data_IF_320365098610
#
_entry.id   IF_320365098610
#
_cell.length_a   1.000
_cell.length_b   1.000
_cell.length_c   1.000
_cell.angle_alpha   90.00
_cell.angle_beta   90.00
_cell.angle_gamma   90.00
#
_symmetry.space_group_name_H-M   'P 1'
#
loop_
_entity.id
_entity.type
_entity.pdbx_description
1 polymer ?
#
# COMPACT_ATOMS: atom_id res chain seq x y z
N UNK A 1 -5.72 -11.00 5.94
CA UNK A 1 -4.83 -10.87 4.77
C UNK A 1 -6.06 -10.58 3.71
N UNK A 2 -5.38 -9.14 2.71
CA UNK A 2 -6.32 -8.81 2.10
C UNK A 2 -5.95 -9.76 0.66
N UNK A 3 -7.22 -9.58 -0.50
CA UNK A 3 -7.10 -10.25 -1.14
C UNK A 3 -5.84 -9.90 -2.58
N UNK A 4 -5.81 -10.76 -3.13
CA UNK A 4 -4.80 -10.63 -3.92
C UNK A 4 -5.12 -9.96 -4.88
N UNK A 5 -4.28 -8.80 -5.12
CA UNK A 5 -4.53 -8.11 -6.55
C UNK A 5 -5.43 -8.36 -7.76
N UNK A 6 -5.80 -7.78 -8.99
CA UNK A 6 -6.30 -8.14 -9.84
C UNK A 6 -5.17 -8.21 -11.29
N UNK A 7 -5.19 -9.16 -12.15
CA UNK A 7 -4.08 -8.68 -12.93
C UNK A 7 -4.90 -7.99 -14.22
N UNK A 8 -4.64 -7.06 -14.99
CA UNK A 8 -5.05 -6.96 -16.14
C UNK A 8 -4.45 -6.80 -17.65
N UNK A 9 -3.17 -6.86 -17.83
CA UNK A 9 -2.77 -7.43 -19.02
C UNK A 9 -2.86 -8.69 -19.14
N UNK A 10 -3.46 -9.40 -20.43
CA UNK A 10 -3.92 -10.33 -20.49
C UNK A 10 -2.83 -11.94 -20.43
N UNK A 11 -1.78 -11.06 -20.82
CA UNK A 11 -0.57 -12.64 -20.58
C UNK A 11 -0.20 -12.83 -19.24
N UNK A 12 -0.33 -11.75 -18.17
CA UNK A 12 -0.12 -12.08 -16.85
C UNK A 12 -1.10 -12.52 -16.25
N UNK A 13 -2.26 -12.00 -16.73
CA UNK A 13 -3.52 -12.49 -16.09
C UNK A 13 -3.66 -14.16 -16.69
N UNK A 14 -3.22 -14.76 -17.58
CA UNK A 14 -3.72 -15.81 -17.93
C UNK A 14 -1.90 -16.55 -16.89
N UNK A 15 -0.59 -16.20 -17.19
CA UNK A 15 0.08 -16.97 -16.13
C UNK A 15 -0.31 -17.16 -14.77
N UNK A 16 -0.96 -15.63 -14.56
CA UNK A 16 -1.52 -15.95 -12.53
C UNK A 16 -2.18 -16.84 -13.09
N UNK A 17 -3.23 -17.00 -13.65
CA UNK A 17 -4.06 -18.54 -13.67
C UNK A 17 -3.75 -20.03 -13.82
N UNK A 18 -2.21 -20.30 -14.27
CA UNK A 18 -1.34 -21.28 -14.05
C UNK A 18 -0.88 -21.37 -13.07
N UNK A 19 -0.42 -20.13 -12.19
CA UNK A 19 0.29 -20.44 -10.69
C UNK A 19 -0.33 -21.59 -10.25
N UNK A 20 -1.67 -21.35 -9.67
CA UNK A 20 -2.36 -22.04 -8.72
C UNK A 20 -1.57 -23.69 -8.98
N UNK A 21 -1.54 -24.03 -10.46
CA UNK A 21 -0.87 -24.92 -10.57
C UNK A 21 0.73 -25.34 -10.88
N UNK A 22 1.23 -24.38 -10.31
CA UNK A 22 2.57 -24.55 -10.52
C UNK A 22 3.23 -25.10 -9.15
N UNK A 23 4.23 -26.26 -9.58
CA UNK A 23 4.98 -26.94 -8.41
C UNK A 23 5.82 -25.78 -7.17
N UNK A 24 6.15 -25.58 -5.97
CA UNK A 24 6.44 -24.73 -5.20
C UNK A 24 7.88 -24.11 -5.71
N UNK A 25 8.64 -24.94 -6.13
CA UNK A 25 10.29 -24.47 -6.79
C UNK A 25 10.03 -23.53 -8.19
N UNK A 26 9.33 -24.11 -8.92
CA UNK A 26 9.65 -23.18 -10.34
C UNK A 26 8.47 -21.83 -10.14
N UNK A 27 7.53 -21.79 -8.91
CA UNK A 27 6.58 -20.93 -8.59
C UNK A 27 7.53 -19.48 -7.73
N UNK A 28 8.62 -20.36 -7.02
CA UNK A 28 9.78 -19.61 -6.61
C UNK A 28 10.93 -18.68 -7.30
N UNK A 29 11.15 -19.94 -8.54
CA UNK A 29 11.97 -19.24 -9.84
C UNK A 29 11.38 -17.98 -10.28
N UNK A 30 10.29 -18.37 -10.88
CA UNK A 30 9.50 -17.45 -11.34
C UNK A 30 9.00 -15.97 -10.91
N UNK A 31 8.70 -16.51 -9.43
CA UNK A 31 8.68 -14.85 -8.20
C UNK A 31 10.24 -13.79 -8.34
N UNK A 32 10.92 -14.74 -8.13
CA UNK A 32 12.52 -13.99 -8.19
C UNK A 32 12.46 -13.56 -9.82
N UNK A 33 12.23 -14.26 -10.73
CA UNK A 33 12.44 -13.39 -11.83
C UNK A 33 11.54 -12.02 -12.57
N UNK A 34 10.17 -12.41 -11.77
CA UNK A 34 8.91 -11.03 -11.88
C UNK A 34 9.53 -9.99 -10.99
N UNK A 35 10.31 -10.21 -9.87
CA UNK A 35 10.48 -9.20 -9.07
C UNK A 35 11.99 -8.17 -9.72
N UNK A 36 12.71 -9.16 -10.23
CA UNK A 36 13.64 -8.17 -10.72
C UNK A 36 13.33 -8.01 -11.97
N UNK A 37 12.26 -7.92 -13.00
CA UNK A 37 11.55 -7.29 -13.91
C UNK A 37 11.59 -6.54 -13.93
N UNK A 38 10.36 -6.05 -12.35
CA UNK A 38 9.97 -4.94 -12.20
C UNK A 38 10.93 -3.85 -12.13
N UNK A 39 12.35 -4.31 -11.30
CA UNK A 39 13.47 -3.55 -11.00
C UNK A 39 14.13 -3.11 -12.55
N UNK A 40 14.09 -4.23 -13.78
CA UNK A 40 14.79 -3.46 -14.70
C UNK A 40 13.78 -2.97 -15.96
N UNK A 41 12.60 -2.43 -15.90
CA UNK A 41 11.45 -2.27 -16.61
C UNK A 41 11.30 -0.80 -16.55
N UNK A 42 11.70 0.14 -17.22
CA UNK A 42 11.17 1.31 -17.59
C UNK A 42 9.89 1.83 -17.59
N UNK A 43 8.70 2.56 -16.73
CA UNK A 43 7.35 2.43 -16.69
C UNK A 43 7.15 3.34 -18.03
N UNK A 44 7.89 4.17 -19.04
CA UNK A 44 7.04 4.82 -19.91
C UNK A 44 7.76 4.43 -21.26
N UNK A 45 8.54 3.47 -21.36
CA UNK A 45 8.84 2.47 -22.45
C UNK A 45 7.62 1.47 -22.92
N UNK A 46 7.75 0.65 -23.92
CA UNK A 46 6.89 -0.78 -23.87
C UNK A 46 7.78 -1.52 -24.63
N UNK A 47 7.45 -2.85 -23.95
CA UNK A 47 8.03 -4.30 -23.98
C UNK A 47 6.96 -4.99 -24.99
N UNK A 48 7.72 -5.81 -25.86
CA UNK A 48 7.38 -7.05 -26.80
C UNK A 48 6.64 -8.04 -25.29
N UNK A 49 5.46 -8.38 -25.79
CA UNK A 49 4.65 -9.64 -24.79
C UNK A 49 5.75 -11.25 -24.27
N UNK A 50 6.55 -11.33 -25.73
CA UNK A 50 6.99 -12.75 -25.35
C UNK A 50 8.49 -12.15 -24.68
N UNK A 51 8.95 -11.60 -25.00
CA UNK A 51 9.78 -10.80 -24.24
C UNK A 51 9.99 -10.72 -22.48
N UNK A 52 8.43 -10.02 -22.11
CA UNK A 52 8.20 -10.17 -20.57
C UNK A 52 7.48 -11.44 -20.14
N UNK A 53 6.92 -12.61 -21.36
CA UNK A 53 6.69 -13.90 -20.74
C UNK A 53 8.18 -14.89 -20.32
N UNK A 54 8.93 -14.53 -21.43
CA UNK A 54 10.67 -14.80 -21.20
C UNK A 54 11.04 -14.49 -19.80
N UNK A 55 11.26 -13.01 -19.79
CA UNK A 55 11.62 -12.90 -18.41
C UNK A 55 11.04 -13.24 -17.11
N UNK A 56 9.97 -13.62 -17.05
CA UNK A 56 9.23 -13.75 -16.00
C UNK A 56 9.93 -15.63 -15.98
N UNK A 57 9.08 -16.56 -17.04
CA UNK A 57 8.78 -17.69 -17.11
C UNK A 57 10.44 -18.31 -17.47
N UNK A 58 11.38 -17.89 -18.00
CA UNK A 58 12.13 -18.48 -18.80
C UNK A 58 12.32 -19.11 -20.02
N UNK A 59 10.86 -18.94 -20.62
CA UNK A 59 10.54 -19.88 -21.58
C UNK A 59 9.91 -18.92 -23.12
N UNK A 60 10.22 -18.65 -23.77
CA UNK A 60 9.56 -17.62 -24.90
C UNK A 60 9.09 -18.47 -25.73
N UNK A 61 7.66 -17.68 -25.58
CA UNK A 61 7.01 -18.86 -26.51
C UNK A 61 7.02 -18.12 -28.13
N UNK A 62 6.51 -19.32 -29.19
CA UNK A 62 6.36 -18.60 -30.36
C UNK A 62 5.18 -17.75 -30.46
N UNK A 63 5.79 -16.57 -30.70
CA UNK A 63 4.34 -15.74 -31.67
C UNK A 63 5.07 -15.15 -32.96
N UNK A 64 4.03 -14.84 -33.64
CA UNK A 64 4.13 -13.57 -35.04
C UNK A 64 4.00 -12.19 -34.50
N UNK A 65 3.23 -12.23 -34.27
CA UNK A 65 2.94 -10.78 -33.65
C UNK A 65 2.37 -10.59 -32.15
N UNK A 66 3.97 -10.60 -31.27
CA UNK A 66 3.55 -10.36 -29.68
C UNK A 66 3.14 -8.82 -29.64
N UNK A 67 2.28 -8.74 -28.46
CA UNK A 67 1.59 -7.39 -27.97
C UNK A 67 2.41 -6.22 -27.63
N UNK A 68 2.34 -5.03 -27.60
CA UNK A 68 3.09 -4.17 -27.03
C UNK A 68 2.94 -3.54 -25.73
N UNK A 69 3.38 -4.09 -24.76
CA UNK A 69 3.20 -3.62 -23.51
C UNK A 69 3.78 -2.58 -22.98
N UNK A 70 2.88 -1.44 -22.11
CA UNK A 70 3.16 -0.53 -21.41
C UNK A 70 3.75 -0.50 -20.29
N UNK A 71 5.02 0.19 -19.86
CA UNK A 71 6.16 -0.73 -18.81
C UNK A 71 5.42 0.01 -17.75
N UNK A 72 4.79 0.54 -17.62
CA UNK A 72 3.99 0.77 -16.25
C UNK A 72 2.64 0.22 -15.84
N UNK A 73 2.37 -0.68 -17.21
CA UNK A 73 0.88 -1.85 -16.99
C UNK A 73 1.74 -3.16 -16.81
N UNK A 74 3.03 -3.08 -16.98
CA UNK A 74 3.83 -4.23 -17.06
C UNK A 74 4.19 -4.57 -15.07
N UNK A 75 5.17 -3.43 -14.90
CA UNK A 75 5.30 -3.07 -13.76
C UNK A 75 3.98 -3.74 -12.65
N UNK A 76 3.41 -2.86 -12.81
CA UNK A 76 1.61 -3.50 -11.98
C UNK A 76 1.41 -4.67 -11.97
N UNK A 77 1.29 -5.21 -13.21
CA UNK A 77 0.73 -6.55 -12.94
C UNK A 77 1.68 -7.30 -12.44
N UNK A 78 3.07 -7.27 -13.01
CA UNK A 78 4.15 -8.51 -12.62
C UNK A 78 4.05 -7.95 -11.11
N UNK A 79 3.68 -6.84 -10.09
CA UNK A 79 3.70 -6.83 -8.68
C UNK A 79 2.52 -7.54 -8.64
N UNK A 80 1.55 -7.69 -8.77
CA UNK A 80 0.36 -8.70 -8.59
C UNK A 80 0.59 -10.30 -8.64
N UNK A 81 1.44 -10.39 -9.95
CA UNK A 81 2.00 -11.78 -10.26
C UNK A 81 2.88 -12.30 -8.90
N UNK A 82 4.02 -11.33 -8.77
CA UNK A 82 4.63 -12.14 -7.56
C UNK A 82 4.00 -12.35 -6.51
N UNK A 83 2.79 -11.40 -5.67
CA UNK A 83 2.08 -12.29 -4.78
C UNK A 83 1.44 -13.21 -4.83
N UNK A 84 0.52 -13.66 -6.33
CA UNK A 84 0.13 -14.68 -6.45
C UNK A 84 1.25 -15.90 -6.77
N UNK A 85 2.44 -15.81 -7.13
CA UNK A 85 3.38 -16.30 -6.77
C UNK A 85 3.79 -17.00 -5.46
N UNK A 86 4.19 -15.88 -4.86
CA UNK A 86 4.68 -15.92 -3.65
C UNK A 86 3.28 -17.14 -2.65
N UNK A 87 1.94 -16.84 -3.61
CA UNK A 87 1.73 -17.86 -2.71
C UNK A 87 1.47 -19.42 -3.13
N UNK A 88 1.64 -19.61 -4.51
CA UNK A 88 2.16 -20.60 -5.44
C UNK A 88 3.31 -21.42 -5.02
N UNK A 89 4.55 -20.71 -4.19
CA UNK A 89 5.84 -21.12 -3.66
C UNK A 89 5.08 -21.36 -2.24
N UNK A 90 4.62 -21.30 -1.71
CA UNK A 90 4.02 -21.06 -0.45
C UNK A 90 5.10 -20.86 0.50
N UNK A 91 5.62 -19.79 0.21
CA UNK A 91 6.84 -19.37 1.11
C UNK A 91 6.95 -18.99 2.21
N UNK A 92 7.48 -19.77 2.98
CA UNK A 92 8.23 -19.77 4.79
C UNK A 92 8.69 -18.37 5.14
N UNK A 93 9.54 -18.04 6.38
CA UNK A 93 10.14 -17.25 6.75
C UNK A 93 11.55 -17.83 6.27
N UNK A 94 12.71 -18.73 6.25
CA UNK A 94 13.65 -18.99 5.52
C UNK A 94 13.70 -19.00 4.59
N UNK A 95 12.71 -18.74 3.38
CA UNK A 95 12.82 -18.78 2.17
C UNK A 95 13.11 -17.03 1.55
N UNK A 96 12.94 -16.40 2.58
CA UNK A 96 12.96 -14.87 2.38
C UNK A 96 14.64 -14.57 2.12
N UNK A 97 14.89 -15.21 2.51
CA UNK A 97 16.71 -15.04 2.93
C UNK A 97 17.48 -15.87 1.43
N UNK A 98 16.78 -16.51 0.98
CA UNK A 98 17.65 -17.14 -0.32
C UNK A 98 16.69 -16.27 -1.20
N UNK A 99 15.63 -15.40 -1.26
CA UNK A 99 15.07 -14.56 -2.17
C UNK A 99 15.53 -13.61 -2.25
N UNK A 100 16.12 -12.71 -1.24
CA UNK A 100 17.12 -11.63 -0.86
C UNK A 100 18.28 -11.69 -1.32
N UNK A 101 18.98 -13.50 -1.27
CA UNK A 101 20.31 -13.43 -1.95
C UNK A 101 20.37 -13.13 -3.27
N UNK A 102 19.08 -14.02 -4.00
CA UNK A 102 19.08 -14.44 -5.40
C UNK A 102 18.52 -12.60 -5.95
N UNK A 103 17.96 -11.97 -5.28
CA UNK A 103 17.90 -10.59 -5.62
C UNK A 103 19.18 -9.64 -5.73
N UNK A 104 19.81 -9.81 -4.77
CA UNK A 104 21.45 -9.27 -4.71
C UNK A 104 22.24 -9.31 -5.99
N UNK A 105 22.33 -8.99 -7.07
CA UNK A 105 23.16 -9.59 -7.98
C UNK A 105 24.66 -9.70 -7.79
N UNK A 106 25.44 -10.32 -8.06
CA UNK A 106 26.79 -11.08 -7.61
C UNK A 106 27.69 -9.51 -7.67
N UNK A 107 27.55 -8.74 -8.61
CA UNK A 107 28.38 -7.42 -8.60
C UNK A 107 27.92 -6.91 -7.53
N UNK A 108 27.51 -6.74 -6.60
CA UNK A 108 27.50 -5.63 -5.45
C UNK A 108 28.11 -6.33 -4.30
N UNK A 109 29.33 -6.83 -3.84
CA UNK A 109 29.96 -6.98 -2.79
C UNK A 109 30.32 -6.33 -2.28
N UNK A 110 29.31 -6.14 -1.19
CA UNK A 110 28.80 -5.26 0.18
C UNK A 110 27.57 -4.24 0.29
N UNK A 111 26.92 -4.66 -0.77
CA UNK A 111 25.57 -4.24 0.06
C UNK A 111 25.22 -5.06 1.06
N UNK A 112 24.07 -4.39 2.18
CA UNK A 112 23.44 -5.35 2.91
C UNK A 112 22.65 -6.05 2.32
N UNK A 113 22.30 -7.45 2.56
CA UNK A 113 21.61 -8.22 2.03
C UNK A 113 19.66 -7.29 1.98
N UNK A 114 19.25 -7.58 1.01
CA UNK A 114 17.72 -7.13 0.67
C UNK A 114 16.86 -7.02 1.57
N UNK A 115 16.65 -5.93 2.79
CA UNK A 115 16.10 -6.24 3.96
C UNK A 115 14.25 -6.22 3.06
N UNK A 116 13.80 -7.16 4.33
CA UNK A 116 12.20 -6.92 3.84
C UNK A 116 11.33 -5.91 5.05
N UNK A 117 10.55 -5.25 4.52
CA UNK A 117 9.62 -4.82 4.95
C UNK A 117 8.40 -4.99 5.61
N UNK A 118 7.89 -4.93 6.86
CA UNK A 118 6.95 -5.70 7.22
C UNK A 118 5.28 -4.48 6.94
N UNK A 119 4.01 -4.80 5.92
CA UNK A 119 3.37 -3.67 6.04
C UNK A 119 3.06 -2.99 7.35
N UNK A 120 3.49 -3.07 8.50
CA UNK A 120 3.22 -2.12 9.34
C UNK A 120 4.19 -1.30 9.20
N UNK A 121 5.36 -1.93 9.41
CA UNK A 121 6.77 -0.53 9.25
C UNK A 121 6.29 -0.06 7.78
N UNK A 122 5.77 -0.64 6.95
CA UNK A 122 5.62 0.65 5.60
C UNK A 122 4.55 1.49 6.30
N UNK A 123 3.43 1.57 6.87
CA UNK A 123 2.57 2.00 7.13
C UNK A 123 3.45 3.02 7.49
N UNK A 124 4.17 2.76 9.20
CA UNK A 124 4.79 3.70 9.63
C UNK A 124 5.59 4.53 9.07
N UNK A 125 6.69 4.21 8.31
CA UNK A 125 7.72 4.83 7.71
C UNK A 125 6.96 5.81 6.33
N UNK A 126 5.37 5.50 5.74
CA UNK A 126 5.38 6.14 4.89
C UNK A 126 3.78 7.39 5.42
N UNK A 127 3.99 6.98 6.85
CA UNK A 127 2.53 7.63 7.84
C UNK A 127 1.65 7.59 6.91
N UNK A 128 1.27 6.35 6.16
CA UNK A 128 -0.04 6.00 5.36
C UNK A 128 -1.23 4.98 6.51
N UNK A 129 -2.77 4.83 5.94
CA UNK A 129 -2.93 3.45 6.33
C UNK A 129 -2.83 2.51 5.79
N UNK A 130 -3.53 0.90 6.14
CA UNK A 130 -3.24 0.07 6.09
C UNK A 130 -3.70 -0.12 4.11
N UNK A 131 -5.18 0.53 4.01
CA UNK A 131 -5.63 0.81 2.76
C UNK A 131 -5.79 1.43 1.88
N UNK A 132 -4.27 3.14 2.46
CA UNK A 132 -3.46 3.37 1.37
C UNK A 132 -2.42 2.48 0.77
N UNK A 133 -1.61 1.64 1.70
CA UNK A 133 -0.67 0.48 1.56
C UNK A 133 -1.40 -0.37 0.36
N UNK A 134 -2.78 -1.05 0.71
CA UNK A 134 -3.17 -1.97 -0.12
C UNK A 134 -3.84 -0.69 -2.18
N UNK A 135 -4.05 0.26 -1.87
CA UNK A 135 -3.95 0.77 -3.03
C UNK A 135 -2.84 1.00 -3.44
N UNK A 136 -2.04 1.51 -3.03
CA UNK A 136 -0.67 1.68 -3.29
C UNK A 136 0.12 -0.18 -3.64
N UNK A 137 -0.20 -1.16 -3.38
CA UNK A 137 0.10 -2.55 -3.82
C UNK A 137 -0.77 -2.78 -5.40
N UNK A 138 -1.73 -2.23 -5.46
CA UNK A 138 -2.82 -1.96 -6.82
C UNK A 138 -2.10 -1.22 -8.25
N UNK A 139 -1.03 -0.31 -7.32
CA UNK A 139 -0.20 0.59 -7.91
C UNK A 139 1.27 0.02 -8.91
N UNK A 140 1.65 -1.25 -8.23
CA UNK A 140 2.74 -1.99 -8.70
C UNK A 140 3.36 -1.28 -7.34
N UNK A 141 3.55 -1.68 -6.23
CA UNK A 141 3.87 -2.04 -5.02
C UNK A 141 4.43 -3.36 -4.83
N UNK A 142 5.08 -3.93 -5.45
CA UNK A 142 5.46 -5.72 -5.12
C UNK A 142 5.66 -6.31 -3.68
N UNK A 143 4.75 -6.99 -3.57
CA UNK A 143 4.31 -8.00 -2.15
C UNK A 143 4.60 -9.20 -1.82
N UNK A 144 5.00 -9.83 -1.51
CA UNK A 144 5.24 -11.20 -1.40
C UNK A 144 4.59 -11.85 0.27
N UNK A 145 3.49 -12.71 0.07
CA UNK A 145 3.10 -13.40 0.76
C UNK A 145 3.93 -14.61 1.77
N UNK A 146 3.81 -14.49 3.00
CA UNK A 146 4.76 -15.97 3.58
C UNK A 146 3.21 -16.40 5.07
N UNK A 147 3.83 -17.56 4.88
CA UNK A 147 2.56 -18.33 5.82
C UNK A 147 3.66 -18.46 6.94
N UNK A 148 2.44 -19.27 8.04
CA UNK A 148 3.28 -19.59 9.32
C UNK A 148 3.58 -21.29 8.99
N UNK A 149 4.65 -21.62 9.69
CA UNK A 149 4.53 -23.20 10.00
C UNK A 149 3.17 -24.11 9.99
N UNK A 150 2.77 -25.05 9.19
CA UNK A 150 1.96 -25.59 9.10
C UNK A 150 0.55 -25.07 8.45
N UNK A 151 0.48 -24.28 7.97
CA UNK A 151 0.10 -23.32 7.28
C UNK A 151 0.23 -22.25 6.11
N UNK A 152 -0.61 -22.36 4.96
CA UNK A 152 0.02 -21.66 4.00
C UNK A 152 0.00 -20.26 3.67
N UNK A 153 0.10 -19.72 2.75
CA UNK A 153 0.52 -17.79 2.64
C UNK A 153 -1.12 -17.64 2.94
N UNK A 154 -1.88 -18.21 2.70
CA UNK A 154 -3.38 -17.39 2.70
C UNK A 154 -4.40 -17.86 3.84
N UNK A 155 -3.33 -18.31 4.80
CA UNK A 155 -4.10 -19.10 5.81
C UNK A 155 -4.25 -17.73 7.13
N UNK A 156 -4.75 -17.95 8.26
CA UNK A 156 -4.63 -17.31 9.17
C UNK A 156 -3.14 -17.71 9.87
N UNK A 157 -2.55 -15.43 10.18
CA UNK A 157 -1.07 -15.93 10.63
C UNK A 157 0.00 -15.33 9.63
N UNK A 158 -0.35 -15.37 8.27
CA UNK A 158 0.25 -14.89 6.96
C UNK A 158 0.39 -14.02 7.05
N UNK A 159 1.65 -12.97 6.48
CA UNK A 159 2.10 -11.48 6.45
C UNK A 159 2.68 -11.13 4.85
N UNK A 160 2.28 -10.02 4.64
CA UNK A 160 2.77 -9.18 3.81
C UNK A 160 4.45 -8.69 4.10
N UNK A 161 5.06 -9.04 3.29
CA UNK A 161 6.43 -8.36 3.06
C UNK A 161 6.79 -7.55 1.77
N UNK A 162 7.88 -6.70 1.93
CA UNK A 162 7.67 -5.80 0.68
C UNK A 162 9.48 -5.98 0.75
N UNK A 163 10.16 -6.08 -0.41
CA UNK A 163 11.58 -6.33 -0.73
C UNK A 163 12.03 -4.63 -0.42
N UNK A 164 13.02 -3.88 0.32
CA UNK A 164 13.34 -3.01 0.23
C UNK A 164 13.75 -2.05 -0.72
N UNK A 165 14.58 -3.32 -1.92
CA UNK A 165 14.58 -2.10 -3.77
C UNK A 165 13.62 -2.19 -4.14
N UNK A 166 12.17 -2.69 -3.65
CA UNK A 166 10.80 -2.34 -4.32
C UNK A 166 10.56 -1.31 -3.78
N UNK A 167 10.24 -1.37 -2.53
CA UNK A 167 9.93 -0.06 -1.47
C UNK A 167 10.85 1.48 -2.10
N UNK A 168 11.88 1.19 -2.32
CA UNK A 168 12.91 2.44 -2.75
C UNK A 168 12.26 3.08 -4.26
N UNK A 169 12.67 1.85 -5.00
CA UNK A 169 12.26 2.36 -6.40
C UNK A 169 10.88 2.57 -6.52
N UNK A 170 9.76 2.19 -5.79
CA UNK A 170 8.41 2.99 -5.05
C UNK A 170 7.92 4.15 -4.92
N UNK A 171 8.92 4.58 -3.71
CA UNK A 171 9.06 5.96 -3.58
C UNK A 171 9.82 6.80 -4.72
N UNK A 172 10.43 6.45 -5.18
CA UNK A 172 10.85 7.51 -6.56
C UNK A 172 9.85 7.50 -7.21
N UNK A 173 8.90 6.75 -7.50
CA UNK A 173 8.10 6.51 -8.51
C UNK A 173 7.11 7.52 -8.34
N UNK A 174 6.90 7.30 -7.10
CA UNK A 174 5.47 7.68 -6.28
C UNK A 174 5.67 9.09 -5.54
N UNK A 175 7.35 9.67 -5.34
CA UNK A 175 7.73 10.98 -4.48
C UNK A 175 6.50 11.86 -4.30
N UNK A 176 6.06 12.19 -5.29
CA UNK A 176 5.16 13.01 -5.04
C UNK A 176 3.75 13.06 -4.37
N UNK A 177 3.14 11.75 -4.84
CA UNK A 177 1.90 10.96 -4.26
C UNK A 177 2.30 10.87 -3.04
N UNK A 178 3.38 10.19 -2.39
CA UNK A 178 3.75 9.95 -1.15
C UNK A 178 3.99 11.14 0.04
N UNK A 179 4.77 12.38 -0.81
CA UNK A 179 4.81 13.69 -0.34
C UNK A 179 3.41 14.05 0.51
N UNK A 180 2.28 14.04 -0.67
CA UNK A 180 0.91 14.73 -0.19
C UNK A 180 0.28 13.34 0.20
N UNK A 181 0.55 11.93 0.42
CA UNK A 181 -0.27 11.63 1.27
C UNK A 181 0.55 11.53 2.61
N UNK A 182 1.39 11.73 3.10
CA UNK A 182 2.05 11.70 4.71
C UNK A 182 1.47 13.25 4.62
N UNK A 183 1.48 14.32 3.93
CA UNK A 183 0.06 15.01 4.38
C UNK A 183 -0.77 15.03 4.83
N UNK A 184 -1.48 14.03 4.10
CA UNK A 184 -3.20 13.86 3.94
C UNK A 184 -3.52 13.04 5.17
N UNK A 185 -2.80 12.13 6.09
CA UNK A 185 -2.96 11.80 7.25
C UNK A 185 -2.37 12.73 8.93
N UNK A 186 -3.05 12.98 9.36
CA UNK A 186 -3.23 13.85 10.92
C UNK A 186 -2.07 15.30 10.64
N UNK A 187 -3.50 15.73 11.00
CA UNK A 187 -3.15 17.08 11.79
C UNK A 187 -2.77 16.77 13.18
N UNK A 188 -1.48 17.43 13.22
CA UNK A 188 -1.29 16.97 15.23
C UNK A 188 -2.66 17.03 16.12
N UNK A 189 -2.34 16.43 16.97
CA UNK A 189 -3.37 16.19 18.04
C UNK A 189 -3.85 17.46 18.55
N UNK A 190 -2.59 18.60 18.29
CA UNK A 190 -2.45 19.83 19.09
C UNK A 190 -3.23 20.70 17.74
N UNK A 191 -3.35 20.55 16.93
CA UNK A 191 -4.22 21.15 15.89
C UNK A 191 -5.43 20.91 15.74
N UNK A 192 -5.70 19.43 16.11
CA UNK A 192 -7.26 18.74 15.84
C UNK A 192 -7.65 19.62 16.79
N UNK A 193 -7.10 19.80 18.26
CA UNK A 193 -7.87 20.91 19.46
C UNK A 193 -8.17 22.20 19.34
N UNK A 194 -6.81 22.40 18.65
CA UNK A 194 -7.10 23.75 18.22
C UNK A 194 -8.46 24.01 17.19
N UNK A 195 -8.49 23.32 16.38
CA UNK A 195 -9.86 23.18 14.90
C UNK A 195 -11.17 22.91 15.97
N UNK A 196 -11.07 22.08 16.71
CA UNK A 196 -12.87 22.14 17.49
C UNK A 196 -12.90 22.90 18.14
N UNK A 197 -12.06 23.61 19.31
CA UNK A 197 -12.06 24.60 19.72
C UNK A 197 -12.82 26.08 19.18
N UNK A 198 -12.05 26.33 17.86
CA UNK A 198 -12.17 27.57 17.38
C UNK A 198 -13.47 27.04 16.45
N UNK A 199 -13.75 25.88 16.02
CA UNK A 199 -15.17 25.58 15.49
C UNK A 199 -16.30 25.98 16.98
N UNK A 200 -16.30 25.34 17.73
CA UNK A 200 -16.70 25.53 18.50
C UNK A 200 -17.57 27.04 19.34
N UNK A 201 -16.18 27.86 19.16
CA UNK A 201 -16.33 29.12 19.19
C UNK A 201 -17.07 29.96 18.34
N UNK A 202 -16.83 29.53 16.82
CA UNK A 202 -17.51 29.78 15.65
C UNK A 202 -18.79 29.70 15.18
N UNK A 203 -19.15 28.45 15.60
CA UNK A 203 -20.36 28.73 16.27
C UNK A 203 -20.97 28.41 17.16
N UNK A 204 -20.69 28.99 18.32
CA UNK A 204 -21.34 30.23 19.86
C UNK A 204 -21.14 31.39 19.35
N UNK A 205 -20.11 32.48 18.66
CA UNK A 205 -20.21 33.51 18.60
C UNK A 205 -20.76 34.09 17.19
N UNK A 206 -20.36 33.37 16.29
CA UNK A 206 -21.50 33.70 14.63
C UNK A 206 -22.42 32.94 14.45
N UNK A 207 -23.16 31.71 15.05
CA UNK A 207 -23.79 30.74 14.64
C UNK A 207 -23.40 29.85 13.17
N UNK A 208 -21.65 29.82 13.08
CA UNK A 208 -21.39 29.25 12.13
C UNK A 208 -21.83 27.97 12.04
N UNK A 209 -22.06 27.25 10.80
CA UNK A 209 -22.26 25.76 10.38
C UNK A 209 -21.21 25.17 10.52
N UNK A 210 -21.06 23.81 10.65
CA UNK A 210 -20.11 22.91 10.52
C UNK A 210 -19.23 22.91 9.47
N UNK A 211 -19.74 23.14 7.93
CA UNK A 211 -19.16 23.51 6.95
C UNK A 211 -18.61 24.78 6.92
N UNK A 212 -19.02 26.07 7.29
CA UNK A 212 -18.46 27.10 7.49
C UNK A 212 -17.29 27.65 8.12
N UNK A 213 -17.16 26.78 9.09
CA UNK A 213 -15.84 26.31 10.07
C UNK A 213 -14.74 25.72 9.46
N UNK A 214 -15.66 24.58 8.59
CA UNK A 214 -14.50 23.88 8.15
C UNK A 214 -13.68 24.60 7.14
N UNK A 215 -14.73 26.02 6.19
CA UNK A 215 -13.93 26.62 5.02
C UNK A 215 -12.83 27.87 5.70
N UNK A 216 -13.29 28.28 6.73
CA UNK A 216 -12.56 29.28 7.56
C UNK A 216 -11.12 28.47 8.01
N UNK A 217 -11.09 27.98 8.64
CA UNK A 217 -10.07 27.14 9.50
C UNK A 217 -9.14 26.03 8.58
N UNK A 218 -10.12 25.98 7.35
CA UNK A 218 -9.22 25.20 6.37
C UNK A 218 -7.87 26.46 5.91
N UNK A 219 -8.63 27.37 5.60
CA UNK A 219 -7.56 28.64 5.15
C UNK A 219 -6.46 29.29 6.47
N UNK A 220 -7.00 29.21 7.45
CA UNK A 220 -6.08 29.79 8.75
C UNK A 220 -5.14 28.34 9.22
N UNK A 221 -5.38 27.02 9.00
CA UNK A 221 -4.34 25.92 9.44
C UNK A 221 -3.59 25.54 8.09
N UNK A 222 -3.72 26.49 6.74
CA UNK A 222 -3.05 25.95 5.72
C UNK A 222 -3.54 24.49 4.88
N UNK A 223 -4.95 24.00 5.37
CA UNK A 223 -5.31 22.43 5.20
C UNK A 223 -6.17 22.37 4.14
N UNK A 224 -6.56 21.24 4.06
CA UNK A 224 -7.84 20.70 3.24
C UNK A 224 -9.28 20.98 3.56
N UNK A 225 -10.27 21.62 3.14
CA UNK A 225 -11.48 21.47 3.84
C UNK A 225 -12.66 20.24 3.96
N UNK A 226 -11.98 19.35 3.20
CA UNK A 226 -12.16 17.75 3.28
C UNK A 226 -11.54 17.60 5.23
N UNK A 227 -9.86 17.94 4.82
CA UNK A 227 -9.40 17.43 6.45
C UNK A 227 -10.05 17.49 7.47
N UNK A 228 -10.49 19.49 7.67
CA UNK A 228 -11.09 20.16 8.42
C UNK A 228 -12.49 19.63 8.90
N UNK A 229 -13.26 19.64 7.34
CA UNK A 229 -14.49 19.15 8.06
C UNK A 229 -14.59 17.00 8.56
N UNK A 230 -13.52 16.37 8.30
CA UNK A 230 -13.58 14.94 9.28
C UNK A 230 -13.32 15.20 10.37
N UNK A 231 -12.24 16.19 10.74
CA UNK A 231 -12.05 16.30 12.17
C UNK A 231 -13.05 16.47 12.92
N UNK A 232 -13.82 17.94 12.31
CA UNK A 232 -14.77 18.22 13.20
C UNK A 232 -16.26 17.29 13.07
N UNK A 233 -16.25 15.99 12.01
CA UNK A 233 -17.60 15.57 12.57
C UNK A 233 -17.15 14.31 13.20
N UNK A 234 -15.92 14.17 13.21
CA UNK A 234 -15.12 13.30 14.14
C UNK A 234 -15.84 13.59 15.77
N UNK A 235 -15.66 14.75 15.77
CA UNK A 235 -15.90 15.61 17.22
C UNK A 235 -17.10 15.51 17.40
N UNK A 236 -18.16 15.51 16.68
CA UNK A 236 -19.47 15.95 16.68
C UNK A 236 -20.55 14.52 16.80
N UNK A 237 -19.47 13.38 16.41
CA UNK A 237 -20.00 12.11 16.26
C UNK A 237 -19.84 11.61 17.76
N UNK A 238 -18.99 12.13 18.41
CA UNK A 238 -17.86 11.85 20.02
C UNK A 238 -18.88 12.62 21.54
N UNK A 239 -20.20 13.52 20.85
CA UNK A 239 -20.68 14.24 22.52
C UNK A 239 -21.48 13.46 23.01
N UNK A 240 -20.70 12.58 23.92
CA UNK A 240 -21.26 12.45 25.43
C UNK A 240 -21.21 11.82 26.46
N UNK A 241 -20.14 11.99 27.23
CA UNK A 241 -20.08 11.78 28.89
C UNK A 241 -19.81 12.14 29.60
N UNK A 242 -21.09 13.16 29.91
CA UNK A 242 -21.25 13.80 30.90
C UNK A 242 -22.63 13.71 32.41
N UNK A 243 -22.91 13.67 33.05
CA UNK A 243 -23.62 12.78 33.71
C UNK A 243 -24.69 13.81 33.91
N UNK A 244 -26.16 13.23 34.29
CA UNK A 244 -27.71 14.13 34.57
C UNK A 244 -26.96 15.47 35.76
N UNK A 245 -27.26 16.45 35.21
CA UNK A 245 -27.22 17.47 36.29
C UNK A 245 -29.02 17.48 36.71
N UNK A 246 -28.98 17.30 38.07
CA UNK A 246 -30.59 17.41 38.33
C UNK A 246 -30.34 18.96 39.49
N UNK A 247 -31.74 19.67 39.12
CA UNK A 247 -32.15 20.69 39.02
C UNK A 247 -31.23 21.92 40.46
N UNK A 248 -31.98 23.01 40.33
CA UNK A 248 -31.40 23.79 41.43
C UNK A 248 -32.80 24.24 42.40
N UNK A 249 -32.43 24.92 43.11
CA UNK A 249 -33.72 26.28 43.85
C UNK A 249 -34.60 25.89 44.93
N UNK A 250 -34.37 26.33 46.32
CA UNK A 250 -34.99 26.34 47.00
C UNK A 250 -36.29 27.97 46.76
N UNK A 251 -37.04 28.11 47.21
CA UNK A 251 -37.14 29.32 48.02
C UNK A 251 -38.02 29.29 49.35
N UNK A 252 -37.57 30.02 50.54
CA UNK A 252 -38.33 30.57 51.66
C UNK A 252 -39.01 30.92 51.01
N UNK A 253 -40.06 30.92 52.30
CA UNK A 253 -41.02 32.04 53.10
C UNK A 253 -42.48 31.58 53.14
#
# INVERSE_FOLDING_TARGET
>A
MPPLPKLRVPCLHELARQTRFLPAEPAHRQLVRALKLIEAIDPDQTYPEDWVLFRITGYRPEMHDPAMLVGAAVITDAAALAEHLSVAAALGADDLAAIAAELDDADRAGAEPSAWSSADELCERWSISRKTLDRYRKLGLPAVRIGTPGRGPTGPGSRLLFPSRAVEQFERRFADRLAAASTFQRLAPEIERRITKHAARYHRRFGCTLNQAAQRLAIRYGRSHEAVRNVLQRHEAAPSAMPPGADETAPEG
#
